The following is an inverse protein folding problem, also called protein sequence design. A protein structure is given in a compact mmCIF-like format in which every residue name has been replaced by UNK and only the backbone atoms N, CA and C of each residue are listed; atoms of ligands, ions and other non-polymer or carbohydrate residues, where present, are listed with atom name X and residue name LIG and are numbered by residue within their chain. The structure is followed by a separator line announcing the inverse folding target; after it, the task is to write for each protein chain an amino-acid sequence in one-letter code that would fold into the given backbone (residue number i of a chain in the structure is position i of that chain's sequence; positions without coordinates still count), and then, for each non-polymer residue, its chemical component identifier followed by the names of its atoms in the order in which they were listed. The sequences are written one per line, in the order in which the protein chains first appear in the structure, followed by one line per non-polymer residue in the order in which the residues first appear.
data_IF_156813073176
#
_entry.id   IF_156813073176
#
_cell.length_a   1.000
_cell.length_b   1.000
_cell.length_c   1.000
_cell.angle_alpha   90.00
_cell.angle_beta   90.00
_cell.angle_gamma   90.00
#
_symmetry.space_group_name_H-M   'P 1'
#
loop_
_entity.id
_entity.type
_entity.pdbx_description
1 polymer ?
#
# COMPACT_ATOMS: atom_id res chain seq x y z
N UNK A 1 17.49 -3.48 9.46
CA UNK A 1 16.70 -3.64 8.32
C UNK A 1 14.85 -3.78 8.82
N UNK A 2 14.57 -4.79 9.95
CA UNK A 2 13.58 -4.68 10.33
C UNK A 2 12.44 -3.22 10.65
N UNK A 3 13.79 -2.84 11.51
CA UNK A 3 13.27 -1.36 11.95
C UNK A 3 12.94 -0.18 11.35
N UNK A 4 13.44 -0.61 9.61
CA UNK A 4 12.70 0.77 8.58
C UNK A 4 11.72 0.35 7.70
N UNK A 5 11.60 -1.13 7.83
CA UNK A 5 10.27 -1.35 7.49
C UNK A 5 9.35 -1.11 8.17
N UNK A 6 9.45 -1.14 9.37
CA UNK A 6 8.44 -0.69 10.75
C UNK A 6 8.44 0.88 10.89
N UNK A 7 9.55 1.31 10.67
CA UNK A 7 9.42 3.18 10.58
C UNK A 7 8.87 3.30 9.46
N UNK A 8 8.41 2.60 8.36
CA UNK A 8 8.12 2.68 6.75
C UNK A 8 6.33 2.47 7.24
N UNK A 9 5.93 1.31 7.48
CA UNK A 9 4.94 0.70 7.67
C UNK A 9 3.66 1.95 8.94
N UNK A 10 4.60 2.14 9.73
CA UNK A 10 3.99 3.14 11.00
C UNK A 10 3.94 4.31 10.28
N UNK A 11 4.17 5.08 9.66
CA UNK A 11 4.43 6.78 8.59
C UNK A 11 3.48 6.24 7.82
N UNK A 12 3.39 5.42 7.21
CA UNK A 12 2.16 5.08 6.02
C UNK A 12 1.03 4.75 6.98
N UNK A 13 0.65 4.80 7.68
CA UNK A 13 -0.67 4.57 8.80
C UNK A 13 -1.11 5.60 9.20
N UNK A 14 0.42 6.48 9.71
CA UNK A 14 -0.39 8.04 10.37
C UNK A 14 -0.90 9.14 9.08
N UNK A 15 -0.56 8.33 7.94
CA UNK A 15 -1.80 9.15 6.61
C UNK A 15 -3.00 8.92 6.70
N UNK A 16 -3.68 8.20 7.89
CA UNK A 16 -5.07 7.77 7.94
C UNK A 16 -5.95 9.16 8.33
N UNK A 17 -5.79 10.09 8.53
CA UNK A 17 -6.39 11.06 9.17
C UNK A 17 -6.88 12.16 8.47
N UNK A 18 -5.85 12.29 7.52
CA UNK A 18 -5.93 13.55 6.88
C UNK A 18 -6.64 13.93 5.30
N UNK A 19 -7.05 12.52 4.66
CA UNK A 19 -7.73 12.66 3.36
C UNK A 19 -8.82 11.99 3.23
N UNK A 20 -9.79 13.38 4.22
CA UNK A 20 -11.42 12.92 3.84
C UNK A 20 -11.93 12.52 2.38
N UNK A 21 -11.75 11.53 1.67
CA UNK A 21 -12.01 11.94 0.21
C UNK A 21 -11.72 10.03 -0.48
N UNK A 22 -10.73 9.90 0.61
CA UNK A 22 -10.45 8.36 -0.33
C UNK A 22 -11.59 7.27 -0.66
N UNK A 23 -11.55 6.43 -1.15
CA UNK A 23 -12.24 5.21 -1.85
C UNK A 23 -12.70 4.41 -1.17
N UNK A 24 -13.53 3.56 -0.44
CA UNK A 24 -13.56 2.44 0.47
C UNK A 24 -13.14 1.25 -0.46
N UNK A 25 -13.94 1.64 -1.73
CA UNK A 25 -13.97 0.26 -2.61
C UNK A 25 -13.31 -0.60 -2.44
N UNK A 26 -13.53 -1.81 -2.38
CA UNK A 26 -12.87 -2.90 -2.36
C UNK A 26 -11.57 -3.05 -3.71
N UNK A 27 -10.47 -3.28 -3.29
CA UNK A 27 -9.47 -3.75 -3.76
C UNK A 27 -9.25 -5.05 -4.72
N UNK A 28 -8.87 -4.92 -5.95
CA UNK A 28 -8.92 -5.87 -6.95
C UNK A 28 -8.21 -6.68 -7.11
N UNK A 29 -8.01 -8.52 -7.27
CA UNK A 29 -7.00 -9.69 -6.68
C UNK A 29 -6.03 -9.09 -7.53
N UNK A 30 -5.95 -8.41 -8.43
CA UNK A 30 -5.08 -8.03 -9.77
C UNK A 30 -4.21 -6.77 -9.11
N UNK A 31 -4.42 -5.82 -8.39
CA UNK A 31 -4.18 -4.82 -7.58
C UNK A 31 -3.69 -5.31 -6.56
N UNK A 32 -4.39 -5.83 -5.38
CA UNK A 32 -3.27 -6.58 -4.21
C UNK A 32 -2.29 -7.49 -4.26
N UNK A 33 -2.07 -8.70 -5.56
CA UNK A 33 -1.30 -9.31 -6.15
C UNK A 33 0.20 -8.11 -6.51
N UNK A 34 -0.55 -7.09 -6.50
CA UNK A 34 0.96 -6.09 -7.52
C UNK A 34 1.27 -5.04 -6.09
N UNK A 35 -0.37 -4.99 -5.16
CA UNK A 35 0.74 -4.51 -3.90
C UNK A 35 1.56 -5.18 -3.13
N UNK A 36 1.29 -6.52 -3.07
CA UNK A 36 2.37 -7.72 -2.77
C UNK A 36 3.28 -7.04 -3.04
N UNK A 37 3.32 -7.52 -4.44
CA UNK A 37 5.23 -7.54 -4.98
C UNK A 37 5.75 -5.57 -4.84
N UNK A 38 4.70 -4.95 -4.90
CA UNK A 38 5.70 -3.68 -4.39
C UNK A 38 6.08 -3.49 -2.73
N UNK A 39 5.15 -4.69 -2.09
CA UNK A 39 5.89 -4.79 -0.63
C UNK A 39 7.25 -5.59 -0.49
N UNK A 40 7.44 -6.57 -1.47
CA UNK A 40 8.43 -7.53 -1.91
C UNK A 40 9.87 -6.48 -2.69
N UNK A 41 9.75 -5.47 -2.88
CA UNK A 41 10.36 -4.36 -3.83
C UNK A 41 10.94 -5.12 -4.81
N UNK A 42 9.13 -5.93 -5.86
CA UNK A 42 9.61 -6.52 -6.54
C UNK A 42 9.11 -5.69 -8.16
N UNK A 43 8.63 -4.33 -7.81
CA UNK A 43 7.68 -3.94 -8.80
C UNK A 43 8.77 -3.38 -9.93
N UNK A 44 8.03 -3.30 -11.48
CA UNK A 44 8.50 -2.77 -12.66
C UNK A 44 7.91 -1.04 -12.35
N UNK A 45 8.58 -0.85 -13.47
CA UNK A 45 8.45 1.05 -13.32
C UNK A 45 6.65 1.70 -14.03
N UNK A 46 6.61 0.31 -14.54
CA UNK A 46 4.84 0.44 -15.28
C UNK A 46 3.95 0.08 -13.86
N UNK A 47 3.88 -0.79 -13.90
CA UNK A 47 3.69 -0.86 -12.03
C UNK A 47 3.20 0.17 -10.89
N UNK A 48 4.89 0.11 -10.81
CA UNK A 48 4.41 1.70 -10.03
C UNK A 48 3.62 2.78 -10.71
N UNK A 49 3.85 3.32 -11.63
CA UNK A 49 2.95 4.71 -12.12
C UNK A 49 1.63 4.12 -12.21
N UNK A 50 1.18 2.82 -12.24
CA UNK A 50 -0.03 2.35 -12.07
C UNK A 50 -0.36 2.54 -10.72
N UNK A 51 0.00 1.75 -9.92
CA UNK A 51 -0.31 1.49 -8.10
C UNK A 51 -0.32 2.94 -7.56
N UNK A 52 0.48 3.65 -7.98
CA UNK A 52 0.74 5.12 -7.44
C UNK A 52 -0.23 6.21 -7.04
N UNK A 53 -1.64 6.21 -8.18
CA UNK A 53 -2.74 6.74 -7.91
C UNK A 53 -3.63 5.93 -6.97
N UNK A 54 -3.82 4.78 -7.24
CA UNK A 54 -4.89 3.88 -6.48
C UNK A 54 -4.47 3.96 -4.97
N UNK A 55 -3.20 3.87 -4.65
CA UNK A 55 -2.69 4.03 -3.18
C UNK A 55 -3.08 5.61 -2.81
N UNK A 56 -3.31 6.38 -3.49
CA UNK A 56 -3.10 8.13 -3.35
C UNK A 56 -4.56 7.65 -2.84
N UNK A 57 -5.27 7.42 -3.80
CA UNK A 57 -7.06 7.71 -3.56
C UNK A 57 -7.88 6.07 -3.23
N UNK A 58 -7.37 5.30 -2.87
CA UNK A 58 -7.86 4.20 -2.05
C UNK A 58 -7.10 3.99 -0.72
N UNK A 59 -8.07 3.94 0.68
CA UNK A 59 -7.72 3.64 1.68
C UNK A 59 -7.51 2.34 2.05
N UNK A 60 -8.50 1.44 1.53
CA UNK A 60 -7.95 0.06 1.67
C UNK A 60 -6.73 -0.80 0.52
N UNK A 61 -6.67 0.14 -0.11
CA UNK A 61 -5.21 0.02 -1.06
C UNK A 61 -4.14 -0.03 -0.41
N UNK A 62 -4.03 1.48 0.77
CA UNK A 62 -2.94 1.60 1.39
C UNK A 62 -2.97 0.27 2.82
N UNK A 63 -3.93 0.40 3.37
CA UNK A 63 -3.95 -0.62 4.57
C UNK A 63 -3.35 -1.89 4.01
N UNK A 64 -3.61 -2.55 2.71
CA UNK A 64 -3.21 -3.94 1.98
C UNK A 64 -1.70 -3.65 2.25
N UNK A 65 -0.84 -2.51 1.57
CA UNK A 65 0.31 -2.29 1.48
C UNK A 65 0.89 -2.55 2.80
N UNK A 66 0.76 -1.97 4.07
CA UNK A 66 1.04 -1.10 5.30
C UNK A 66 1.34 -2.80 5.80
N UNK A 67 -0.53 -3.60 5.36
CA UNK A 67 -0.40 -5.50 6.12
C UNK A 67 0.78 -6.37 5.51
N UNK A 68 1.42 -5.68 3.95
CA UNK A 68 1.99 -6.62 3.35
C UNK A 68 3.51 -5.88 3.92
N UNK A 69 3.53 -4.83 4.34
CA UNK A 69 5.16 -4.34 4.72
C UNK A 69 5.19 -5.24 6.32
N UNK A 70 4.11 -4.86 7.08
CA UNK A 70 4.09 -5.84 8.49
C UNK A 70 4.86 -7.13 8.15
N UNK A 71 4.28 -7.94 7.13
CA UNK A 71 4.93 -9.44 6.76
C UNK A 71 3.39 -9.93 8.03
N UNK A 72 2.47 -9.22 7.88
CA UNK A 72 0.92 -9.65 8.29
C UNK A 72 0.08 -10.47 7.24
N UNK A 73 -0.13 -11.68 7.49
CA UNK A 73 -0.74 -12.72 6.39
C UNK A 73 -1.63 -13.26 6.69
#
# INVERSE_FOLDING_TARGET
MENEIEILASFLDSFEPEVSGRSSAPVSDEDAATIAKLAAGELSEADRARLTPLLASNEQAMQQLVAALRGDR
#
